data_IF_044607159979
#
_entry.id   IF_044607159979
#
_cell.length_a   1.000
_cell.length_b   1.000
_cell.length_c   1.000
_cell.angle_alpha   90.00
_cell.angle_beta   90.00
_cell.angle_gamma   90.00
#
_symmetry.space_group_name_H-M   'P 1'
#
loop_
_entity.id
_entity.type
_entity.pdbx_description
1 polymer ?
#
# COMPACT_ATOMS: atom_id res chain seq x y z
N UNK A 1 -48.94 57.01 -18.27
CA UNK A 1 -50.05 56.48 -19.13
C UNK A 1 -49.61 55.92 -20.51
N UNK A 2 -49.91 54.70 -20.87
CA UNK A 2 -51.03 54.11 -20.53
C UNK A 2 -50.02 52.69 -20.99
N UNK A 3 -50.26 51.39 -20.63
CA UNK A 3 -51.56 50.38 -20.20
C UNK A 3 -51.29 49.37 -19.69
N UNK A 4 -51.61 49.10 -18.44
CA UNK A 4 -52.56 48.45 -17.72
C UNK A 4 -52.82 47.31 -18.13
N UNK A 5 -52.87 45.76 -17.64
CA UNK A 5 -53.55 44.84 -17.31
C UNK A 5 -53.25 43.88 -16.81
N UNK A 6 -53.48 43.65 -15.31
CA UNK A 6 -53.43 43.17 -14.16
C UNK A 6 -54.76 41.93 -14.29
N UNK A 7 -54.16 40.77 -13.95
CA UNK A 7 -55.11 39.73 -13.77
C UNK A 7 -54.48 38.63 -13.79
N UNK A 8 -54.22 37.07 -12.49
CA UNK A 8 -54.64 37.25 -11.45
C UNK A 8 -53.67 36.04 -10.94
N UNK A 9 -53.62 36.04 -9.47
CA UNK A 9 -52.39 35.02 -8.81
C UNK A 9 -52.75 33.69 -8.30
N UNK A 10 -51.79 32.58 -9.16
CA UNK A 10 -52.31 31.30 -8.76
C UNK A 10 -50.64 30.68 -8.16
N UNK A 11 -50.30 29.82 -6.77
CA UNK A 11 -49.24 29.73 -5.67
C UNK A 11 -48.53 28.14 -7.03
N UNK A 12 -47.57 27.93 -6.77
CA UNK A 12 -46.98 26.53 -6.90
C UNK A 12 -47.52 25.43 -5.85
N UNK A 13 -47.98 24.47 -6.95
CA UNK A 13 -47.26 23.35 -6.13
C UNK A 13 -47.30 21.93 -7.24
N UNK A 14 -46.02 20.57 -7.25
CA UNK A 14 -45.76 20.03 -7.93
C UNK A 14 -45.42 19.50 -9.26
N UNK A 15 -44.21 19.28 -9.99
CA UNK A 15 -44.31 18.74 -10.84
C UNK A 15 -43.84 17.37 -11.01
N UNK A 16 -43.99 16.19 -11.22
CA UNK A 16 -43.32 14.77 -11.87
C UNK A 16 -43.11 14.98 -13.27
N UNK A 17 -41.99 14.20 -13.65
CA UNK A 17 -41.00 14.40 -14.52
C UNK A 17 -41.43 13.37 -16.10
N UNK A 18 -40.88 13.47 -17.07
CA UNK A 18 -41.46 12.83 -18.27
C UNK A 18 -41.22 11.57 -18.43
N UNK A 19 -41.38 10.32 -18.78
CA UNK A 19 -41.16 9.21 -19.67
C UNK A 19 -40.39 9.00 -20.37
N UNK A 20 -39.98 7.46 -20.42
CA UNK A 20 -38.63 6.53 -21.33
C UNK A 20 -39.60 6.65 -22.55
N UNK A 21 -38.46 5.67 -23.45
CA UNK A 21 -39.17 5.23 -25.05
C UNK A 21 -38.65 3.61 -24.18
N UNK A 22 -39.42 2.72 -25.37
CA UNK A 22 -39.47 1.12 -24.88
C UNK A 22 -38.48 0.11 -25.48
N UNK A 23 -38.61 -0.92 -25.24
CA UNK A 23 -37.78 -2.56 -25.61
C UNK A 23 -38.16 -3.57 -26.84
N UNK A 24 -37.02 -3.79 -27.08
CA UNK A 24 -37.23 -5.20 -28.18
C UNK A 24 -36.08 -6.07 -27.64
N UNK A 25 -36.53 -7.51 -27.24
CA UNK A 25 -36.01 -8.78 -26.86
C UNK A 25 -34.82 -9.42 -27.67
N UNK A 26 -34.07 -9.45 -27.75
CA UNK A 26 -33.19 -11.25 -27.68
C UNK A 26 -32.79 -11.69 -26.86
N UNK A 27 -33.15 -13.25 -26.60
CA UNK A 27 -32.40 -14.30 -26.21
C UNK A 27 -31.45 -14.92 -27.20
N UNK A 28 -30.02 -14.57 -26.66
CA UNK A 28 -28.96 -15.76 -26.89
C UNK A 28 -27.69 -16.10 -25.98
N UNK A 29 -27.57 -17.35 -25.45
CA UNK A 29 -26.67 -17.72 -25.05
C UNK A 29 -25.82 -17.77 -24.00
N UNK A 30 -25.96 -18.11 -22.84
CA UNK A 30 -24.78 -18.00 -21.59
C UNK A 30 -23.83 -18.74 -21.78
N UNK A 31 -22.79 -17.91 -22.21
CA UNK A 31 -21.52 -18.16 -22.51
C UNK A 31 -20.71 -18.29 -20.93
N UNK A 32 -20.58 -18.82 -20.20
CA UNK A 32 -19.67 -18.90 -18.78
C UNK A 32 -17.93 -18.63 -19.66
N UNK A 33 -18.04 -17.28 -19.40
CA UNK A 33 -16.54 -17.06 -19.47
C UNK A 33 -15.80 -17.53 -18.07
N UNK A 34 -15.06 -18.55 -18.58
CA UNK A 34 -13.84 -18.81 -17.29
C UNK A 34 -13.27 -17.46 -17.11
N UNK A 35 -13.13 -16.56 -16.56
CA UNK A 35 -12.69 -15.24 -16.10
C UNK A 35 -10.62 -16.92 -15.67
N UNK A 36 -10.64 -16.57 -16.94
CA UNK A 36 -8.93 -16.82 -16.74
C UNK A 36 -8.10 -15.60 -15.61
N UNK A 37 -7.98 -15.96 -14.36
CA UNK A 37 -7.15 -14.94 -13.56
C UNK A 37 -5.83 -14.51 -14.28
N UNK A 38 -6.12 -13.86 -14.72
CA UNK A 38 -4.47 -12.74 -15.43
C UNK A 38 -3.65 -12.71 -13.77
N UNK A 39 -2.24 -13.82 -13.86
CA UNK A 39 -1.44 -13.92 -12.95
C UNK A 39 -0.80 -12.33 -12.84
N UNK A 40 -1.15 -11.04 -12.13
CA UNK A 40 -0.73 -9.93 -12.70
C UNK A 40 0.64 -9.87 -11.96
N UNK A 41 1.87 -9.99 -12.80
CA UNK A 41 3.34 -9.92 -12.39
C UNK A 41 3.22 -8.82 -11.56
N UNK A 42 3.97 -9.21 -10.37
CA UNK A 42 3.68 -8.03 -9.42
C UNK A 42 5.48 -7.78 -9.59
N UNK A 43 5.31 -6.38 -9.78
CA UNK A 43 6.57 -5.61 -10.22
C UNK A 43 7.79 -5.51 -9.36
N UNK A 44 9.15 -6.13 -9.44
CA UNK A 44 10.20 -6.83 -8.45
C UNK A 44 10.44 -5.21 -7.42
N UNK A 45 10.27 -4.70 -6.27
CA UNK A 45 10.15 -4.28 -5.58
C UNK A 45 11.32 -3.49 -5.36
N UNK A 46 12.13 -4.82 -5.12
CA UNK A 46 13.53 -5.01 -4.24
C UNK A 46 14.47 -4.37 -5.66
N UNK A 47 15.34 -3.92 -5.91
CA UNK A 47 16.77 -3.79 -6.84
C UNK A 47 18.03 -4.00 -5.82
N UNK A 48 19.32 -4.62 -6.77
CA UNK A 48 20.25 -4.35 -6.09
C UNK A 48 21.39 -3.74 -6.71
N UNK A 49 21.84 -1.87 -6.35
CA UNK A 49 22.70 -1.43 -6.95
C UNK A 49 24.21 -1.89 -6.94
N UNK A 50 24.33 -1.31 -8.10
CA UNK A 50 25.74 -1.20 -8.81
C UNK A 50 26.82 -0.83 -7.86
N UNK A 51 27.88 -1.71 -7.77
CA UNK A 51 28.60 -1.40 -6.51
C UNK A 51 28.83 -2.01 -5.17
N UNK A 52 28.03 -3.15 -5.21
CA UNK A 52 27.72 -3.96 -4.16
C UNK A 52 28.83 -5.26 -3.93
N UNK A 53 29.29 -5.37 -3.21
CA UNK A 53 30.03 -6.75 -2.67
C UNK A 53 29.50 -7.89 -1.55
N UNK A 54 29.68 -8.66 -1.47
CA UNK A 54 29.73 -9.76 -0.98
C UNK A 54 29.30 -9.31 0.39
N UNK A 55 29.98 -8.60 1.43
CA UNK A 55 29.75 -8.07 2.52
C UNK A 55 29.16 -6.53 2.52
N UNK A 56 29.17 -5.47 1.63
CA UNK A 56 28.33 -4.20 1.27
C UNK A 56 28.07 -4.08 0.53
N UNK A 57 26.50 -4.24 0.36
CA UNK A 57 25.30 -4.00 -0.83
C UNK A 57 24.84 -2.90 -0.30
N UNK A 58 24.22 -2.28 -1.34
CA UNK A 58 23.06 -1.26 -1.26
C UNK A 58 21.96 -2.01 -2.28
N UNK A 59 20.73 -1.74 -1.29
CA UNK A 59 19.17 -2.27 -2.11
C UNK A 59 18.43 -1.00 -2.43
N UNK A 60 17.71 -0.71 -3.30
CA UNK A 60 16.83 0.32 -3.87
C UNK A 60 15.49 -0.28 -3.65
N UNK A 61 14.44 0.13 -2.40
CA UNK A 61 13.12 0.05 -2.41
C UNK A 61 12.31 0.71 -3.54
N UNK A 62 11.31 0.42 -4.11
CA UNK A 62 9.91 1.16 -4.81
C UNK A 62 8.91 0.99 -4.16
N UNK A 63 8.22 2.05 -4.18
CA UNK A 63 7.14 2.21 -3.08
C UNK A 63 7.08 2.57 -1.82
N UNK A 64 8.04 2.87 -1.49
CA UNK A 64 8.69 2.69 0.31
C UNK A 64 9.35 4.20 0.76
N UNK A 65 9.48 4.11 1.86
CA UNK A 65 10.00 5.39 2.74
C UNK A 65 10.25 4.96 3.88
N UNK A 66 10.31 6.60 4.67
CA UNK A 66 11.12 6.11 6.08
C UNK A 66 9.94 5.61 7.29
N UNK A 67 9.06 5.15 7.05
CA UNK A 67 8.26 3.75 8.48
C UNK A 67 9.16 2.63 8.03
N UNK A 68 9.12 1.84 6.86
CA UNK A 68 10.27 0.69 6.23
C UNK A 68 11.29 0.82 6.85
N UNK A 69 11.66 2.01 6.42
CA UNK A 69 13.97 1.97 6.05
C UNK A 69 13.77 2.34 7.76
N UNK A 70 13.12 3.19 8.45
CA UNK A 70 13.33 3.17 10.05
C UNK A 70 13.58 1.96 10.69
N UNK A 71 12.46 1.24 10.42
CA UNK A 71 11.91 0.11 11.04
C UNK A 71 13.42 -0.89 10.88
N UNK A 72 13.17 -1.13 9.33
CA UNK A 72 14.74 -2.15 9.13
C UNK A 72 16.46 -1.94 9.55
N UNK A 73 16.49 -0.55 9.42
CA UNK A 73 17.39 -0.04 9.95
C UNK A 73 17.83 -0.32 11.26
N UNK A 74 16.62 -0.16 12.26
CA UNK A 74 16.54 -0.30 13.79
C UNK A 74 17.09 -1.82 13.99
N UNK A 75 16.08 -2.92 13.42
CA UNK A 75 16.48 -4.12 13.29
C UNK A 75 17.51 -4.93 12.56
N UNK A 76 18.27 -4.09 11.70
CA UNK A 76 19.32 -4.98 11.19
C UNK A 76 20.49 -4.40 12.19
N UNK A 77 20.47 -3.01 12.47
CA UNK A 77 21.45 -2.67 13.37
C UNK A 77 21.92 -3.57 14.98
N UNK A 78 20.65 -4.49 15.48
CA UNK A 78 20.65 -5.31 16.36
C UNK A 78 21.24 -6.66 16.13
N UNK A 79 21.60 -6.53 14.78
CA UNK A 79 22.63 -7.85 14.34
C UNK A 79 24.23 -7.67 14.50
N UNK A 80 24.83 -8.78 16.04
CA UNK A 80 25.99 -8.38 15.48
C UNK A 80 27.01 -8.42 14.64
N UNK A 81 26.35 -9.35 13.58
CA UNK A 81 26.96 -9.86 12.32
C UNK A 81 26.91 -8.61 11.49
N UNK A 82 26.44 -7.45 11.50
CA UNK A 82 26.05 -6.04 11.02
C UNK A 82 27.14 -4.75 11.46
N UNK A 83 28.22 -4.71 11.01
CA UNK A 83 28.84 -3.61 10.74
C UNK A 83 27.90 -2.16 10.88
N UNK A 84 27.51 -1.89 9.96
CA UNK A 84 26.72 -0.96 9.46
C UNK A 84 25.42 -0.92 8.56
N UNK A 85 24.66 -0.42 8.89
CA UNK A 85 23.39 -0.08 8.32
C UNK A 85 22.98 1.41 8.29
N UNK A 86 22.00 1.76 7.08
CA UNK A 86 21.86 3.29 6.88
C UNK A 86 20.65 3.11 5.23
N UNK A 87 19.97 3.70 6.09
CA UNK A 87 18.70 4.05 4.88
C UNK A 87 18.81 6.05 4.64
N UNK A 88 18.56 5.94 3.01
CA UNK A 88 18.19 7.58 2.90
C UNK A 88 17.72 7.36 1.37
N UNK A 89 16.41 8.48 1.21
CA UNK A 89 15.65 9.03 0.54
C UNK A 89 16.58 9.80 -0.50
N UNK A 90 16.69 9.21 -1.65
CA UNK A 90 17.54 9.86 -2.12
C UNK A 90 17.03 11.28 -2.89
N UNK A 91 15.49 11.80 -2.90
CA UNK A 91 14.37 13.04 -3.17
C UNK A 91 13.60 12.60 -2.91
N UNK A 92 12.54 13.04 -2.28
CA UNK A 92 11.09 13.18 -1.52
C UNK A 92 10.36 13.11 -2.12
N UNK A 93 10.37 13.38 -3.78
CA UNK A 93 9.22 13.40 -5.14
C UNK A 93 9.56 12.11 -6.07
N UNK A 94 10.81 10.97 -5.32
CA UNK A 94 11.10 9.98 -6.05
C UNK A 94 10.50 9.21 -5.21
N UNK A 95 9.71 7.93 -5.10
CA UNK A 95 9.33 6.86 -4.40
C UNK A 95 10.24 5.55 -4.13
N UNK A 96 11.59 6.32 -4.04
CA UNK A 96 12.27 5.36 -4.33
C UNK A 96 13.40 5.37 -3.08
N UNK A 97 13.84 4.46 -1.88
CA UNK A 97 14.61 4.30 -0.36
C UNK A 97 15.81 3.34 -0.61
N UNK A 98 16.34 4.21 -0.94
CA UNK A 98 17.91 3.42 -0.43
C UNK A 98 18.53 2.81 0.60
N UNK A 99 18.97 1.65 0.77
CA UNK A 99 19.46 0.79 2.11
C UNK A 99 20.92 0.39 2.05
N UNK A 100 21.85 0.66 2.44
CA UNK A 100 23.34 0.50 2.62
C UNK A 100 23.59 -0.40 3.55
N UNK A 101 23.75 -1.66 3.46
CA UNK A 101 24.40 -2.67 4.79
C UNK A 101 25.64 -3.06 4.51
N UNK A 102 26.46 -2.96 5.30
CA UNK A 102 27.69 -3.28 5.41
C UNK A 102 28.19 -4.37 6.68
N UNK A 103 28.26 -5.57 6.90
CA UNK A 103 28.48 -7.03 7.32
C UNK A 103 29.89 -7.30 7.61
N UNK A 104 30.46 -7.60 9.44
CA UNK A 104 31.80 -7.82 9.88
C UNK A 104 32.03 -9.45 9.01
N UNK A 105 31.26 -10.23 9.01
CA UNK A 105 31.16 -12.00 8.51
C UNK A 105 29.67 -11.81 7.69
N UNK A 106 29.53 -13.02 6.65
CA UNK A 106 28.60 -13.14 5.99
C UNK A 106 27.84 -12.26 4.97
N UNK A 107 26.73 -12.14 3.97
CA UNK A 107 26.60 -11.93 2.73
C UNK A 107 25.29 -10.77 3.18
N UNK A 108 25.69 -9.28 2.55
CA UNK A 108 24.58 -8.35 3.21
C UNK A 108 23.04 -9.04 2.57
N UNK A 109 23.09 -9.76 1.67
CA UNK A 109 21.83 -10.15 1.61
C UNK A 109 21.06 -11.33 2.47
N UNK A 110 22.05 -11.85 3.29
CA UNK A 110 21.61 -12.77 4.27
C UNK A 110 20.97 -12.17 5.20
N UNK A 111 21.81 -10.66 5.84
CA UNK A 111 21.65 -9.88 6.88
C UNK A 111 20.15 -9.42 6.55
N UNK A 112 19.84 -8.45 5.29
CA UNK A 112 18.96 -8.34 4.97
C UNK A 112 17.27 -9.05 4.58
N UNK A 113 17.57 -10.62 4.42
CA UNK A 113 16.50 -11.19 4.79
C UNK A 113 16.53 -11.81 6.21
N UNK A 114 17.70 -11.58 7.21
CA UNK A 114 17.41 -12.20 8.67
C UNK A 114 16.58 -10.89 8.79
N UNK A 115 17.00 -9.96 8.83
CA UNK A 115 16.24 -8.26 9.42
C UNK A 115 14.80 -8.43 8.92
N UNK A 116 14.19 -8.97 7.63
CA UNK A 116 12.94 -8.40 7.31
C UNK A 116 11.93 -9.60 8.43
N UNK A 117 12.79 -11.37 8.49
CA UNK A 117 11.97 -12.01 9.35
C UNK A 117 11.75 -11.82 10.68
N UNK A 118 13.11 -11.07 11.14
CA UNK A 118 13.40 -10.42 12.30
C UNK A 118 11.80 -9.14 12.56
N UNK A 119 12.04 -8.38 11.45
CA UNK A 119 10.81 -7.59 11.70
C UNK A 119 9.55 -7.89 11.67
N UNK A 120 9.26 -9.12 11.01
CA UNK A 120 7.89 -9.87 11.08
C UNK A 120 7.52 -10.39 12.21
N UNK A 121 8.62 -11.17 13.40
CA UNK A 121 8.46 -11.49 14.26
C UNK A 121 8.28 -10.58 15.37
N UNK A 122 8.84 -9.67 15.40
CA UNK A 122 8.07 -8.59 16.36
C UNK A 122 7.07 -8.12 15.91
N UNK A 123 6.75 -7.78 14.56
CA UNK A 123 5.04 -7.23 14.48
C UNK A 123 4.13 -7.96 15.01
N UNK A 124 4.58 -9.50 15.02
CA UNK A 124 3.44 -10.57 15.12
C UNK A 124 2.94 -10.65 17.30
N UNK A 125 4.29 -11.07 17.58
CA UNK A 125 4.08 -10.62 18.70
C UNK A 125 3.85 -9.38 19.38
N UNK A 126 3.88 -7.99 19.06
CA UNK A 126 3.08 -7.33 19.41
C UNK A 126 1.35 -7.05 19.13
N UNK A 127 1.00 -7.84 17.83
CA UNK A 127 -0.34 -8.17 17.71
C UNK A 127 -0.69 -9.18 18.72
N UNK A 128 0.24 -10.10 18.98
CA UNK A 128 -0.32 -11.12 19.72
C UNK A 128 -0.57 -10.44 20.89
N UNK A 129 0.57 -9.65 22.08
CA UNK A 129 0.39 -9.07 23.06
C UNK A 129 -0.81 -8.23 22.77
N UNK A 130 -1.07 -7.26 22.22
CA UNK A 130 -2.12 -6.45 22.03
C UNK A 130 -3.17 -7.04 22.04
N UNK A 131 -3.76 -8.17 21.30
CA UNK A 131 -4.87 -9.21 21.46
C UNK A 131 -5.13 -9.28 22.81
N UNK A 132 -4.19 -10.29 23.05
CA UNK A 132 -4.37 -10.64 24.63
C UNK A 132 -4.67 -9.75 25.73
N UNK A 133 -4.09 -8.63 25.48
CA UNK A 133 -4.49 -7.28 26.45
C UNK A 133 -6.01 -6.50 26.52
N UNK A 134 -5.92 -6.63 25.14
CA UNK A 134 -7.48 -6.28 24.69
C UNK A 134 -8.91 -7.32 24.92
N UNK A 135 -8.51 -8.35 24.79
CA UNK A 135 -9.78 -9.34 25.40
C UNK A 135 -9.31 -9.38 27.29
N UNK A 136 -8.79 -9.54 27.73
CA UNK A 136 -8.26 -8.86 29.01
C UNK A 136 -9.25 -7.86 29.67
N UNK A 137 -9.20 -6.82 28.81
CA UNK A 137 -9.66 -5.44 29.48
C UNK A 137 -11.11 -5.61 29.25
N UNK A 138 -11.45 -6.24 28.13
CA UNK A 138 -13.36 -6.38 27.67
C UNK A 138 -14.02 -7.71 28.67
N UNK A 139 -12.47 -8.01 29.68
CA UNK A 139 -13.53 -9.40 30.79
C UNK A 139 -13.35 -8.23 31.80
N UNK A 140 -13.29 -6.82 31.94
CA UNK A 140 -13.18 -6.41 33.15
C UNK A 140 -14.38 -5.19 32.88
#
# INVERSE_FOLDING_TARGET
MPGRTDSEDVPMDEAPASHQPEEEEEEEGQESTEQEEEEEEEPQRVKILPGSTDTAASFEFIDEGHTLGNALRYVIMKNPDVEFCAYAIPHPSEPKMNIRIQTYDGTAVAALQKGLKDLQALSDTVAEEFIRAKEEFGRS
#
